data_IF_286615347002
#
_entry.id   IF_286615347002
#
_cell.length_a   1.000
_cell.length_b   1.000
_cell.length_c   1.000
_cell.angle_alpha   90.00
_cell.angle_beta   90.00
_cell.angle_gamma   90.00
#
_symmetry.space_group_name_H-M   'P 1'
#
loop_
_entity.id
_entity.type
_entity.pdbx_description
1 polymer ?
#
# COMPACT_ATOMS: atom_id res chain seq x y z
N UNK A 1 8.47 -45.75 0.71
CA UNK A 1 8.38 -44.04 0.95
C UNK A 1 9.48 -43.61 0.97
N UNK A 2 10.26 -43.38 -0.37
CA UNK A 2 11.57 -42.96 -1.16
C UNK A 2 11.09 -41.51 -1.49
N UNK A 3 12.41 -40.53 -1.31
CA UNK A 3 11.56 -39.12 -1.81
C UNK A 3 12.17 -39.02 -2.90
N UNK A 4 11.59 -38.06 -3.31
CA UNK A 4 12.58 -37.97 -5.05
C UNK A 4 13.74 -37.10 -5.10
N UNK A 5 14.35 -37.87 -6.09
CA UNK A 5 15.59 -37.43 -6.30
C UNK A 5 15.68 -36.41 -7.61
N UNK A 6 16.03 -35.49 -7.27
CA UNK A 6 16.38 -34.15 -8.23
C UNK A 6 17.35 -34.42 -8.77
N UNK A 7 17.51 -34.69 -9.95
CA UNK A 7 18.89 -34.04 -11.23
C UNK A 7 19.30 -32.80 -11.02
N UNK A 8 20.65 -32.30 -10.87
CA UNK A 8 21.43 -31.44 -10.63
C UNK A 8 22.43 -31.95 -12.05
N UNK A 9 21.85 -31.60 -12.95
CA UNK A 9 22.38 -31.29 -14.62
C UNK A 9 23.58 -30.17 -14.26
N UNK A 10 24.40 -30.13 -14.38
CA UNK A 10 25.86 -29.35 -13.93
C UNK A 10 25.84 -29.39 -16.14
N UNK A 11 25.00 -28.05 -16.42
CA UNK A 11 25.64 -27.93 -17.42
C UNK A 11 26.87 -26.42 -17.96
N UNK A 12 27.64 -26.96 -18.45
CA UNK A 12 29.31 -26.26 -18.27
C UNK A 12 29.04 -26.02 -19.58
N UNK A 13 28.72 -24.72 -20.26
CA UNK A 13 29.15 -24.57 -21.34
C UNK A 13 29.64 -22.76 -21.58
N UNK A 14 31.03 -22.71 -21.06
CA UNK A 14 31.86 -21.99 -21.52
C UNK A 14 31.67 -21.24 -22.95
N UNK A 15 31.73 -20.08 -23.42
CA UNK A 15 31.72 -19.46 -24.98
C UNK A 15 30.96 -17.89 -25.13
N UNK A 16 32.36 -17.32 -25.30
CA UNK A 16 32.66 -15.77 -25.83
C UNK A 16 30.69 -15.47 -26.69
N UNK A 17 30.99 -14.03 -26.16
CA UNK A 17 30.75 -12.71 -27.04
C UNK A 17 29.09 -13.10 -28.14
N UNK A 18 28.33 -12.42 -28.23
CA UNK A 18 28.42 -10.78 -29.20
C UNK A 18 27.04 -10.36 -28.63
N UNK A 19 27.00 -8.81 -28.62
CA UNK A 19 25.92 -7.89 -29.01
C UNK A 19 25.36 -8.07 -30.28
N UNK A 20 23.79 -8.04 -30.10
CA UNK A 20 22.61 -8.16 -31.03
C UNK A 20 21.77 -7.13 -30.75
N UNK A 21 21.75 -6.03 -31.40
CA UNK A 21 21.01 -5.00 -31.49
C UNK A 21 20.07 -5.08 -32.74
N UNK A 22 19.14 -4.50 -33.04
CA UNK A 22 18.30 -4.63 -34.23
C UNK A 22 17.74 -5.97 -34.85
N UNK A 23 16.22 -6.17 -35.24
CA UNK A 23 15.38 -5.70 -36.80
C UNK A 23 14.30 -5.08 -36.36
N UNK A 24 13.78 -4.08 -36.70
CA UNK A 24 12.13 -3.68 -36.82
C UNK A 24 11.70 -4.55 -38.06
N UNK A 25 10.90 -4.82 -38.59
CA UNK A 25 9.95 -4.45 -39.60
C UNK A 25 8.32 -5.67 -39.40
N UNK A 26 7.23 -4.76 -39.85
CA UNK A 26 6.09 -4.54 -39.49
C UNK A 26 5.03 -6.04 -41.44
N UNK A 27 4.05 -5.34 -41.19
CA UNK A 27 3.07 -6.74 -41.72
C UNK A 27 3.05 -6.80 -43.44
N UNK A 28 1.89 -8.18 -43.53
CA UNK A 28 1.29 -8.00 -44.92
C UNK A 28 1.48 -9.36 -45.44
N UNK A 29 0.13 -10.45 -45.44
CA UNK A 29 -1.16 -10.23 -46.34
C UNK A 29 -1.42 -10.97 -47.62
N UNK A 30 -1.49 -12.27 -47.92
CA UNK A 30 -2.48 -12.69 -49.16
C UNK A 30 -2.14 -12.80 -50.49
N UNK A 31 -2.10 -13.93 -50.63
CA UNK A 31 -3.22 -14.92 -51.97
C UNK A 31 -3.73 -16.25 -52.41
N UNK A 32 -4.47 -16.72 -52.66
CA UNK A 32 -4.59 -18.37 -52.84
C UNK A 32 -4.61 -18.49 -54.04
N UNK A 33 -4.81 -20.01 -54.43
CA UNK A 33 -6.08 -19.97 -54.88
C UNK A 33 -6.21 -21.90 -54.80
N UNK A 34 -7.85 -22.20 -54.54
CA UNK A 34 -8.45 -23.25 -54.08
C UNK A 34 -8.99 -24.39 -55.48
N UNK A 35 -9.29 -25.48 -55.48
CA UNK A 35 -10.66 -25.95 -55.12
C UNK A 35 -10.22 -27.30 -54.34
N UNK A 36 -12.08 -27.51 -53.67
CA UNK A 36 -12.34 -28.12 -52.14
C UNK A 36 -13.18 -29.66 -52.74
N UNK A 37 -13.53 -30.48 -51.90
CA UNK A 37 -13.38 -30.64 -50.51
C UNK A 37 -13.45 -32.02 -50.38
N UNK A 38 -13.00 -32.21 -49.10
CA UNK A 38 -13.22 -33.73 -48.25
C UNK A 38 -13.61 -32.95 -47.03
N UNK A 39 -14.86 -33.23 -46.78
CA UNK A 39 -15.65 -33.55 -44.89
C UNK A 39 -14.76 -34.37 -44.13
N UNK A 40 -14.48 -33.69 -43.02
CA UNK A 40 -14.30 -34.35 -41.94
C UNK A 40 -13.99 -33.64 -40.53
N UNK A 41 -14.89 -32.84 -39.89
CA UNK A 41 -15.64 -33.38 -38.66
C UNK A 41 -14.36 -33.19 -37.31
N UNK A 42 -15.33 -31.59 -36.75
CA UNK A 42 -15.10 -30.92 -35.40
C UNK A 42 -15.22 -32.25 -34.80
N UNK A 43 -14.68 -31.86 -33.62
CA UNK A 43 -14.82 -32.27 -32.08
C UNK A 43 -15.69 -31.57 -31.04
N UNK A 44 -16.77 -30.72 -31.55
CA UNK A 44 -17.32 -30.37 -30.66
C UNK A 44 -17.72 -30.88 -28.96
N UNK A 45 -17.11 -30.55 -28.14
CA UNK A 45 -17.87 -30.85 -26.69
C UNK A 45 -18.61 -30.27 -26.15
N UNK A 46 -19.67 -30.07 -25.50
CA UNK A 46 -20.91 -29.52 -24.95
C UNK A 46 -20.43 -29.70 -23.47
N UNK A 47 -20.90 -28.92 -22.85
CA UNK A 47 -21.55 -28.58 -21.51
C UNK A 47 -21.83 -29.84 -20.72
N UNK A 48 -22.15 -30.64 -19.53
CA UNK A 48 -22.91 -31.35 -19.09
C UNK A 48 -24.15 -30.42 -18.43
N UNK A 49 -25.18 -31.05 -18.81
CA UNK A 49 -26.81 -30.61 -17.72
C UNK A 49 -27.23 -30.93 -16.84
N UNK A 50 -27.83 -30.00 -16.38
CA UNK A 50 -29.65 -30.24 -15.62
C UNK A 50 -29.44 -31.53 -14.57
N UNK A 51 -29.74 -30.59 -13.57
CA UNK A 51 -31.06 -31.41 -12.44
C UNK A 51 -31.17 -32.59 -11.79
N UNK A 52 -31.61 -32.78 -10.73
CA UNK A 52 -32.76 -32.38 -10.03
C UNK A 52 -33.04 -31.98 -8.52
N UNK A 53 -34.38 -30.92 -8.21
CA UNK A 53 -35.17 -31.57 -7.26
C UNK A 53 -35.08 -30.81 -5.56
N UNK A 54 -35.94 -30.33 -5.35
CA UNK A 54 -36.28 -29.71 -4.23
C UNK A 54 -37.12 -29.83 -2.49
N UNK A 55 -37.48 -29.35 -1.85
CA UNK A 55 -37.19 -29.52 -0.23
C UNK A 55 -38.09 -30.18 0.82
N UNK A 56 -38.56 -30.43 2.03
CA UNK A 56 -38.42 -29.46 3.10
C UNK A 56 -38.37 -30.20 4.24
N UNK A 57 -38.34 -29.21 5.62
CA UNK A 57 -38.79 -29.55 6.83
C UNK A 57 -38.66 -28.21 7.71
N UNK A 58 -39.24 -27.61 8.34
CA UNK A 58 -40.95 -27.84 8.79
C UNK A 58 -40.22 -27.91 10.05
N UNK A 59 -41.04 -26.93 11.03
CA UNK A 59 -41.57 -26.84 12.80
C UNK A 59 -40.13 -26.45 13.87
N UNK A 60 -40.46 -26.05 14.56
CA UNK A 60 -41.54 -25.42 15.33
C UNK A 60 -41.41 -23.86 15.75
N UNK A 61 -42.14 -23.44 16.42
CA UNK A 61 -43.05 -21.88 16.79
C UNK A 61 -42.98 -21.87 18.80
N UNK A 62 -43.92 -21.05 19.85
CA UNK A 62 -43.17 -19.59 19.89
C UNK A 62 -43.64 -20.12 21.29
N UNK A 63 -43.63 -19.03 22.27
CA UNK A 63 -44.71 -18.56 22.73
C UNK A 63 -44.63 -16.67 22.73
N UNK A 64 -45.79 -16.07 22.86
CA UNK A 64 -45.86 -14.15 23.22
C UNK A 64 -45.77 -14.16 24.29
N UNK A 65 -45.09 -13.41 24.39
CA UNK A 65 -45.24 -12.18 26.25
C UNK A 65 -46.10 -11.29 25.52
N UNK A 66 -47.67 -11.30 25.50
CA UNK A 66 -48.15 -9.81 25.48
C UNK A 66 -48.16 -9.56 27.01
N UNK A 67 -47.76 -7.87 27.30
CA UNK A 67 -47.49 -7.23 28.51
C UNK A 67 -47.94 -5.99 28.25
N UNK A 68 -49.28 -5.30 28.08
CA UNK A 68 -49.11 -3.62 27.70
C UNK A 68 -49.68 -3.03 29.25
N UNK A 69 -48.74 -2.26 29.58
CA UNK A 69 -49.01 -0.78 29.22
C UNK A 69 -48.10 0.55 29.54
N UNK A 70 -48.00 1.39 29.51
CA UNK A 70 -47.20 2.53 30.12
C UNK A 70 -47.69 3.55 31.34
N UNK A 71 -47.06 4.92 31.19
CA UNK A 71 -45.73 5.68 30.99
C UNK A 71 -44.61 6.32 31.64
N UNK A 72 -43.37 6.59 31.41
CA UNK A 72 -42.78 7.78 31.54
C UNK A 72 -41.85 8.30 30.98
N UNK A 73 -41.25 9.16 29.74
CA UNK A 73 -40.37 10.13 29.37
C UNK A 73 -39.10 9.81 29.47
N UNK A 74 -38.36 9.98 27.70
CA UNK A 74 -36.61 10.21 27.77
C UNK A 74 -36.02 9.36 27.36
N UNK A 75 -36.04 8.64 26.83
CA UNK A 75 -34.25 8.58 25.91
C UNK A 75 -34.62 7.94 24.75
N UNK A 76 -35.00 8.28 23.39
CA UNK A 76 -34.68 7.33 22.08
C UNK A 76 -33.75 7.16 21.93
N UNK A 77 -32.65 5.74 22.71
CA UNK A 77 -31.36 5.62 22.09
C UNK A 77 -31.80 5.17 21.04
N UNK A 78 -31.86 5.74 19.88
CA UNK A 78 -31.12 5.10 18.33
C UNK A 78 -30.72 4.84 18.38
N UNK A 79 -30.53 3.42 18.18
CA UNK A 79 -29.10 2.50 17.74
C UNK A 79 -28.78 3.38 16.30
N UNK A 80 -28.13 4.84 16.63
CA UNK A 80 -27.18 5.31 15.57
C UNK A 80 -25.80 4.11 15.75
N UNK A 81 -25.82 3.59 14.56
CA UNK A 81 -24.77 3.84 13.93
C UNK A 81 -24.03 5.14 14.54
N UNK A 82 -22.98 4.98 15.61
CA UNK A 82 -21.89 6.45 15.19
C UNK A 82 -21.25 6.23 14.23
N UNK A 83 -21.62 7.12 13.80
CA UNK A 83 -21.15 7.74 12.10
C UNK A 83 -20.24 8.17 13.41
N UNK A 84 -19.08 7.84 13.90
CA UNK A 84 -17.97 7.91 13.92
C UNK A 84 -17.47 9.29 12.71
N UNK A 85 -17.29 10.70 13.35
CA UNK A 85 -16.96 11.31 12.28
C UNK A 85 -15.74 10.79 11.81
N UNK A 86 -16.03 10.10 10.72
CA UNK A 86 -15.08 9.70 9.62
C UNK A 86 -14.05 10.57 9.76
N UNK A 87 -12.71 10.62 10.80
CA UNK A 87 -11.92 11.40 11.41
C UNK A 87 -11.12 12.03 9.52
N UNK A 88 -11.40 12.92 8.88
CA UNK A 88 -10.44 12.87 7.51
C UNK A 88 -9.52 13.30 7.70
N UNK A 89 -8.40 12.45 7.99
CA UNK A 89 -7.12 12.58 8.33
C UNK A 89 -6.80 13.45 6.88
N UNK A 90 -6.14 14.58 7.41
CA UNK A 90 -5.42 15.14 6.20
C UNK A 90 -4.23 14.81 5.59
N UNK A 91 -3.53 14.75 4.78
CA UNK A 91 -2.68 14.04 3.78
C UNK A 91 -1.52 14.86 4.43
N UNK A 92 -1.49 16.07 4.49
CA UNK A 92 -0.64 16.90 5.03
C UNK A 92 -0.07 17.07 6.50
N UNK A 93 -0.66 16.12 7.53
CA UNK A 93 -0.48 15.67 9.07
C UNK A 93 0.31 14.45 8.64
N UNK A 94 0.33 13.91 7.68
CA UNK A 94 0.91 12.78 7.61
C UNK A 94 2.49 12.55 6.55
N UNK A 95 2.32 13.86 5.53
CA UNK A 95 3.63 13.46 4.63
C UNK A 95 4.25 14.51 5.08
N UNK A 96 3.92 15.87 5.99
CA UNK A 96 4.73 16.90 6.71
C UNK A 96 5.82 16.02 7.60
N UNK A 97 5.90 15.69 8.79
CA UNK A 97 6.42 14.41 9.28
C UNK A 97 7.35 14.01 8.62
N UNK A 98 7.12 12.82 7.31
CA UNK A 98 7.61 11.45 6.81
C UNK A 98 8.86 12.57 5.32
N UNK A 99 8.32 13.88 5.58
CA UNK A 99 9.04 14.75 4.36
C UNK A 99 10.15 15.47 5.33
N UNK A 100 9.72 15.63 6.78
CA UNK A 100 11.16 16.12 7.59
C UNK A 100 11.97 15.16 7.85
N UNK A 101 11.44 14.22 8.22
CA UNK A 101 12.47 12.62 8.94
C UNK A 101 13.12 12.70 7.49
N UNK A 102 12.62 12.79 6.43
CA UNK A 102 13.73 12.39 5.06
C UNK A 102 14.94 13.87 5.28
N UNK A 103 14.03 15.10 5.09
CA UNK A 103 15.21 16.02 5.11
C UNK A 103 16.20 15.78 6.36
N UNK A 104 15.76 15.78 7.38
CA UNK A 104 17.19 15.22 8.92
C UNK A 104 18.13 13.68 8.23
N UNK A 105 17.47 13.11 7.70
CA UNK A 105 18.44 11.84 7.08
C UNK A 105 19.51 12.38 5.94
N UNK A 106 18.74 13.48 5.11
CA UNK A 106 19.35 13.89 3.78
C UNK A 106 21.06 13.72 4.20
N UNK A 107 21.83 14.47 4.76
CA UNK A 107 23.35 13.99 5.36
C UNK A 107 23.70 12.39 5.61
N UNK A 108 23.06 11.77 5.76
CA UNK A 108 23.63 10.60 6.28
C UNK A 108 23.53 9.63 5.55
N UNK A 109 22.42 10.10 4.42
CA UNK A 109 21.86 8.71 2.69
C UNK A 109 22.66 8.97 1.87
N UNK A 110 22.97 7.70 1.23
CA UNK A 110 23.49 8.48 -0.34
C UNK A 110 22.03 9.29 -1.15
N UNK A 111 22.49 9.87 -2.11
CA UNK A 111 21.62 10.87 -3.30
C UNK A 111 20.56 10.04 -3.52
N UNK A 112 21.07 8.63 -3.93
CA UNK A 112 20.19 7.45 -4.37
C UNK A 112 18.72 7.22 -3.55
N UNK A 113 19.18 7.03 -2.56
CA UNK A 113 18.61 6.12 -1.28
C UNK A 113 17.26 7.40 -0.91
N UNK A 114 17.76 8.74 -0.70
CA UNK A 114 17.01 10.21 -0.53
C UNK A 114 15.81 10.18 -2.02
N UNK A 115 16.50 10.04 -2.45
CA UNK A 115 15.48 10.35 -4.19
C UNK A 115 14.39 8.97 -4.43
N UNK A 116 15.06 7.70 -3.68
CA UNK A 116 14.15 6.82 -3.78
C UNK A 116 12.86 7.06 -3.03
N UNK A 117 13.21 7.18 -1.57
CA UNK A 117 12.62 7.37 -0.58
C UNK A 117 11.34 8.30 -1.11
N UNK A 118 12.05 9.46 -1.69
CA UNK A 118 11.00 11.02 -2.14
C UNK A 118 10.27 10.17 -2.67
N UNK A 119 10.96 9.79 -4.11
CA UNK A 119 9.90 9.13 -5.00
C UNK A 119 8.58 8.70 -4.35
N UNK A 120 8.62 7.56 -3.29
CA UNK A 120 7.93 6.45 -2.91
C UNK A 120 6.98 7.31 -2.30
N UNK A 121 7.58 8.43 -1.54
CA UNK A 121 6.53 9.75 -0.71
C UNK A 121 5.57 10.60 -1.87
N UNK A 122 6.14 10.54 -2.88
CA UNK A 122 4.89 11.04 -3.72
C UNK A 122 3.84 9.70 -4.58
N UNK A 123 4.47 8.58 -4.43
CA UNK A 123 3.25 7.74 -5.06
C UNK A 123 2.36 7.90 -3.67
N UNK A 124 2.79 7.80 -2.56
CA UNK A 124 1.94 7.81 -1.75
C UNK A 124 1.11 8.87 -1.28
N UNK A 125 1.40 10.39 -1.94
CA UNK A 125 0.91 11.62 -2.10
C UNK A 125 -0.40 10.85 -3.33
N UNK A 126 0.44 10.47 -4.54
CA UNK A 126 -0.96 10.17 -5.62
C UNK A 126 -2.12 9.45 -5.34
N UNK A 127 -1.66 8.59 -4.26
CA UNK A 127 -2.93 7.17 -4.30
C UNK A 127 -3.46 7.56 -3.05
N UNK A 128 -3.14 8.93 -2.21
CA UNK A 128 -4.08 9.25 -1.03
C UNK A 128 -5.01 10.28 -2.00
N UNK A 129 -4.70 11.37 -2.94
CA UNK A 129 -4.88 12.21 -3.96
C UNK A 129 -5.98 11.68 -4.43
N UNK A 130 -5.99 10.08 -5.15
CA UNK A 130 -6.88 9.32 -6.13
C UNK A 130 -7.59 8.87 -5.00
N UNK A 131 -7.71 9.09 -4.19
CA UNK A 131 -9.04 7.87 -3.17
C UNK A 131 -8.83 6.62 -3.34
N UNK A 132 -7.70 6.46 -3.62
CA UNK A 132 -7.48 4.43 -3.53
C UNK A 132 -6.79 4.07 -2.13
N UNK A 133 -6.78 4.91 -1.11
CA UNK A 133 -6.45 4.28 0.40
C UNK A 133 -7.27 4.27 1.21
N UNK A 134 -7.73 3.54 2.17
CA UNK A 134 -8.77 3.22 2.46
C UNK A 134 -8.62 3.94 3.87
N UNK A 135 -9.87 4.02 4.84
CA UNK A 135 -9.57 5.04 5.94
C UNK A 135 -8.79 4.40 7.02
N UNK A 136 -8.86 3.10 7.08
CA UNK A 136 -8.19 2.01 7.83
C UNK A 136 -6.66 2.42 7.67
N UNK A 137 -6.38 2.45 6.24
CA UNK A 137 -4.69 2.77 5.77
C UNK A 137 -4.32 4.27 6.21
N UNK A 138 -4.96 5.02 5.81
CA UNK A 138 -4.73 6.78 6.56
C UNK A 138 -4.50 6.72 7.73
N UNK A 139 -5.64 6.26 8.73
CA UNK A 139 -5.67 6.19 10.14
C UNK A 139 -4.56 6.08 10.56
N UNK A 140 -4.35 4.43 10.25
CA UNK A 140 -2.60 4.12 10.81
C UNK A 140 -1.54 4.99 10.29
N UNK A 141 -1.29 5.47 9.00
CA UNK A 141 -0.55 6.29 8.45
C UNK A 141 -0.19 7.20 9.35
N UNK A 142 -1.16 8.13 9.86
CA UNK A 142 -1.11 8.75 10.85
C UNK A 142 -0.57 9.03 12.14
N UNK A 143 -0.81 7.57 13.01
CA UNK A 143 0.13 7.01 14.01
C UNK A 143 1.30 7.00 13.28
N UNK A 144 1.43 6.41 12.40
CA UNK A 144 3.29 6.27 11.71
C UNK A 144 3.58 7.43 12.11
N UNK A 145 3.17 7.74 11.51
CA UNK A 145 3.64 9.99 11.22
C UNK A 145 4.10 10.65 12.63
N UNK A 146 3.27 10.32 13.66
CA UNK A 146 3.39 10.40 15.05
C UNK A 146 4.60 10.12 15.92
N UNK A 147 4.27 8.39 15.34
CA UNK A 147 5.46 7.73 15.96
C UNK A 147 7.18 8.05 15.22
N UNK A 148 7.16 8.47 14.35
CA UNK A 148 8.27 8.88 13.71
C UNK A 148 9.27 10.28 14.14
N UNK A 149 7.62 10.82 14.78
CA UNK A 149 8.09 12.20 15.32
C UNK A 149 8.90 12.24 16.78
N UNK A 150 7.97 10.98 17.70
CA UNK A 150 8.52 11.03 18.50
C UNK A 150 9.52 9.69 18.59
N UNK A 151 10.35 9.55 17.74
CA UNK A 151 11.31 8.75 18.01
C UNK A 151 11.55 7.11 17.94
N UNK A 152 9.80 7.10 17.49
CA UNK A 152 9.83 5.80 18.14
C UNK A 152 9.71 4.41 17.21
N UNK A 153 10.76 4.32 17.23
CA UNK A 153 11.08 3.57 15.44
C UNK A 153 10.32 1.91 15.69
N UNK A 154 10.69 1.31 16.62
CA UNK A 154 9.65 0.17 16.94
C UNK A 154 8.69 -0.21 16.86
N UNK A 155 7.82 0.84 17.45
CA UNK A 155 6.13 1.39 16.71
C UNK A 155 5.56 1.98 15.62
N UNK A 156 6.62 2.39 15.05
CA UNK A 156 6.81 2.31 13.38
C UNK A 156 6.83 1.13 12.37
N UNK A 157 7.97 0.42 12.59
CA UNK A 157 7.99 -0.54 12.55
C UNK A 157 6.81 -1.94 12.65
N UNK A 158 5.84 -1.67 13.73
CA UNK A 158 5.39 -2.73 14.27
C UNK A 158 3.84 -1.87 13.47
N UNK A 159 3.43 -0.71 13.22
CA UNK A 159 2.19 -0.42 12.14
C UNK A 159 2.87 -0.44 11.42
N UNK A 160 4.03 -0.30 10.50
CA UNK A 160 4.16 -0.81 8.99
C UNK A 160 4.10 -2.70 8.84
N UNK A 161 4.47 -3.42 9.80
CA UNK A 161 4.11 -4.43 9.83
C UNK A 161 2.66 -5.05 9.98
N UNK A 162 1.38 -4.61 10.33
CA UNK A 162 0.59 -4.36 10.75
C UNK A 162 -0.02 -4.45 9.30
N UNK A 163 0.41 -2.68 8.75
CA UNK A 163 -0.64 -2.31 7.26
C UNK A 163 0.48 -3.73 6.10
N UNK A 164 1.27 -4.15 6.35
CA UNK A 164 1.72 -4.73 5.26
C UNK A 164 0.84 -6.62 5.65
N UNK A 165 0.39 -6.55 6.69
CA UNK A 165 -0.85 -7.98 6.50
C UNK A 165 -2.33 -7.79 6.65
N UNK A 166 -2.90 -6.32 6.55
CA UNK A 166 -4.20 -6.39 6.49
C UNK A 166 -4.43 -5.04 5.15
N UNK A 167 -3.40 -4.64 4.33
CA UNK A 167 -3.64 -3.70 3.21
C UNK A 167 -2.61 -3.55 2.57
N UNK A 168 -1.78 -5.06 2.36
CA UNK A 168 -1.01 -5.14 1.53
C UNK A 168 -0.48 -4.78 -0.21
N UNK A 169 -1.89 -4.68 -0.79
CA UNK A 169 -2.62 -4.20 -1.96
C UNK A 169 -2.03 -2.89 -2.21
N UNK A 170 -2.64 -2.01 -1.15
CA UNK A 170 -2.66 -0.69 -1.09
C UNK A 170 -0.72 -0.15 -0.57
N UNK A 171 -0.73 -0.03 -0.09
CA UNK A 171 1.08 -0.32 0.91
C UNK A 171 1.75 -0.40 0.34
N UNK A 172 1.91 -1.53 -0.63
CA UNK A 172 3.05 -2.07 -0.91
C UNK A 172 4.05 -1.06 -1.41
N UNK A 173 3.16 -0.66 -2.83
CA UNK A 173 4.34 -0.10 -4.04
C UNK A 173 4.96 1.32 -3.09
N UNK A 174 4.73 2.08 -2.29
CA UNK A 174 5.26 2.43 -1.39
C UNK A 174 5.71 2.43 0.02
N UNK A 175 5.42 1.40 0.27
CA UNK A 175 5.55 1.36 1.98
C UNK A 175 7.16 0.78 1.82
N UNK A 176 7.91 0.21 0.78
CA UNK A 176 9.55 -0.19 0.90
C UNK A 176 10.22 1.05 1.34
N UNK A 177 9.61 2.05 0.51
CA UNK A 177 10.64 3.32 1.06
C UNK A 177 9.86 4.15 2.66
N UNK A 178 8.67 3.78 2.85
CA UNK A 178 8.66 4.15 4.18
C UNK A 178 9.33 3.40 5.17
N UNK A 179 9.73 1.87 5.11
CA UNK A 179 10.29 0.85 5.56
C UNK A 179 11.79 1.65 6.06
N UNK A 180 12.34 1.97 4.21
CA UNK A 180 13.87 2.15 4.30
C UNK A 180 13.80 3.70 5.16
N UNK A 181 13.25 4.85 5.03
CA UNK A 181 13.26 6.17 5.86
C UNK A 181 13.62 5.79 7.65
N UNK A 182 12.51 4.67 8.19
CA UNK A 182 12.73 4.77 9.59
C UNK A 182 13.92 3.52 9.96
N UNK A 183 14.75 2.99 8.97
CA UNK A 183 15.65 2.46 9.23
C UNK A 183 16.91 3.17 9.13
N UNK A 184 16.71 4.64 8.19
CA UNK A 184 17.93 5.12 7.94
C UNK A 184 17.73 6.54 9.22
N UNK A 185 16.09 6.65 9.29
CA UNK A 185 16.13 7.53 10.60
C UNK A 185 16.78 7.11 11.90
N UNK A 186 16.58 5.50 12.06
CA UNK A 186 16.92 4.91 13.47
C UNK A 186 18.73 5.18 13.20
N UNK A 187 18.97 5.10 12.23
CA UNK A 187 20.28 4.85 12.53
C UNK A 187 21.33 6.21 11.88
N UNK A 188 20.43 7.45 12.08
CA UNK A 188 21.32 8.75 12.49
C UNK A 188 21.70 8.77 14.19
N UNK A 189 22.91 9.39 13.73
CA UNK A 189 23.57 9.71 14.97
C UNK A 189 22.79 10.84 15.41
N UNK A 190 22.22 10.60 17.25
CA UNK A 190 21.95 11.56 17.92
C UNK A 190 21.67 13.06 17.93
N UNK A 191 23.11 13.47 17.29
CA UNK A 191 23.49 14.91 17.31
C UNK A 191 22.41 15.33 15.86
N UNK A 192 22.41 14.55 15.33
CA UNK A 192 21.72 15.02 13.85
C UNK A 192 20.04 15.16 14.23
N UNK A 193 19.63 14.65 15.40
CA UNK A 193 18.01 14.78 15.73
C UNK A 193 18.09 15.80 16.83
N UNK A 194 19.09 16.50 17.03
CA UNK A 194 18.81 17.38 18.33
C UNK A 194 18.92 18.45 17.51
N UNK A 195 19.48 18.83 15.96
CA UNK A 195 19.25 19.77 15.69
C UNK A 195 17.90 20.50 14.90
N UNK A 196 17.06 19.51 14.39
CA UNK A 196 15.58 20.02 14.95
C UNK A 196 14.81 21.06 15.69
N UNK A 197 15.66 21.31 16.67
CA UNK A 197 14.78 21.89 17.51
C UNK A 197 15.71 23.26 18.30
N UNK A 198 16.13 23.57 17.33
CA UNK A 198 16.93 24.73 17.38
C UNK A 198 16.81 25.83 16.64
N UNK A 199 16.13 25.30 15.26
CA UNK A 199 16.36 26.09 14.03
C UNK A 199 14.93 27.50 13.97
N UNK A 200 14.73 28.13 15.19
CA UNK A 200 13.80 29.22 14.81
C UNK A 200 14.44 30.68 16.11
N UNK A 201 15.54 31.16 16.07
CA UNK A 201 15.95 32.02 16.62
C UNK A 201 16.90 32.65 16.19
N UNK A 202 17.51 34.03 15.73
CA UNK A 202 18.34 34.73 15.77
C UNK A 202 19.07 35.06 14.27
N UNK A 203 18.27 35.94 13.68
CA UNK A 203 19.70 36.94 13.42
C UNK A 203 18.82 37.85 12.67
N UNK A 204 17.99 39.28 13.39
CA UNK A 204 18.27 40.45 12.81
C UNK A 204 18.78 41.46 13.93
N UNK A 205 20.07 41.67 13.53
CA UNK A 205 21.06 42.71 14.29
C UNK A 205 21.62 43.86 12.84
N UNK A 206 20.22 44.43 12.44
CA UNK A 206 20.83 45.34 11.36
C UNK A 206 21.92 46.26 12.27
N UNK A 207 22.84 46.28 11.65
CA UNK A 207 23.96 47.09 12.18
C UNK A 207 23.27 48.68 12.28
N UNK A 208 23.83 49.04 12.75
CA UNK A 208 24.32 50.72 13.00
C UNK A 208 24.86 51.08 11.90
N UNK A 209 23.77 52.34 11.21
CA UNK A 209 24.40 53.19 10.61
C UNK A 209 24.60 54.38 11.65
N UNK A 210 25.54 55.02 12.33
CA UNK A 210 26.04 56.41 12.78
C UNK A 210 27.50 56.66 11.54
N UNK A 211 27.37 57.97 11.92
CA UNK A 211 28.72 59.04 11.44
C UNK A 211 27.94 59.51 10.17
N UNK A 212 27.93 60.91 10.40
CA UNK A 212 28.44 62.24 10.69
C UNK A 212 29.02 63.15 9.46
#
# INVERSE_FOLDING_TARGET
NDPPQFSYGLQTQSGAGKRTLLNKRVPAQLQGPVPAPVSQSLPSSTPPNMLPVCPPSTVGAPPLGIGVLPPRSDAIRKTCKETEPECDVCIKDVLSPLQQTLEICRDSVTKQVFNEISRRLTMLEDMWNSGKLSASVRKRMSVLARELQGQNWDSADEIHRSLMVDHVNEVSQWMVGVKRLIAEARNLPEAALLRTNQGSGDSTNSTLKHEN
#
